data_IF_015449056548
#
_entry.id   IF_015449056548
#
_cell.length_a   1.000
_cell.length_b   1.000
_cell.length_c   1.000
_cell.angle_alpha   90.00
_cell.angle_beta   90.00
_cell.angle_gamma   90.00
#
_symmetry.space_group_name_H-M   'P 1'
#
loop_
_entity.id
_entity.type
_entity.pdbx_description
1 polymer ?
#
# COMPACT_ATOMS: atom_id res chain seq x y z
N UNK A 1 10.40 -25.26 -11.48
CA UNK A 1 10.49 -23.82 -12.35
C UNK A 1 10.84 -23.06 -11.71
N UNK A 2 12.05 -22.37 -11.68
CA UNK A 2 12.09 -21.05 -10.75
C UNK A 2 12.18 -19.98 -11.12
N UNK A 3 11.44 -19.35 -11.74
CA UNK A 3 11.54 -17.82 -12.61
C UNK A 3 12.30 -16.88 -11.93
N UNK A 4 13.43 -17.04 -12.79
CA UNK A 4 14.64 -15.88 -12.30
C UNK A 4 14.03 -14.70 -12.10
N UNK A 5 13.52 -13.83 -11.31
CA UNK A 5 12.94 -12.45 -11.38
C UNK A 5 14.49 -11.70 -11.43
N UNK A 6 14.26 -10.77 -12.37
CA UNK A 6 15.61 -9.47 -12.54
C UNK A 6 15.40 -8.66 -11.84
N UNK A 7 15.76 -8.40 -10.72
CA UNK A 7 15.82 -7.34 -9.99
C UNK A 7 15.15 -5.84 -10.37
N UNK A 8 13.93 -5.81 -10.02
CA UNK A 8 13.44 -4.73 -10.49
C UNK A 8 13.69 -3.65 -9.77
N UNK A 9 14.14 -2.30 -10.52
CA UNK A 9 14.33 -0.92 -9.39
C UNK A 9 12.85 -0.52 -9.32
N UNK A 10 12.84 -0.44 -8.02
CA UNK A 10 11.95 0.42 -7.40
C UNK A 10 12.21 1.31 -6.69
N UNK A 11 12.87 2.36 -6.66
CA UNK A 11 13.45 3.60 -6.08
C UNK A 11 15.07 3.95 -6.52
N UNK A 12 15.09 5.05 -6.53
CA UNK A 12 16.24 5.47 -6.60
C UNK A 12 16.95 6.27 -5.79
N UNK A 13 17.88 6.02 -4.69
CA UNK A 13 18.47 6.79 -3.89
C UNK A 13 19.36 7.65 -4.44
N UNK A 14 18.91 9.09 -3.29
CA UNK A 14 19.82 10.55 -4.05
C UNK A 14 20.79 10.54 -3.10
N UNK A 15 21.94 11.29 -3.70
CA UNK A 15 23.11 11.78 -2.69
C UNK A 15 22.73 13.07 -1.75
N UNK A 16 21.46 13.42 -1.64
CA UNK A 16 20.97 13.99 -0.09
C UNK A 16 20.28 13.22 0.69
N UNK A 17 20.58 11.49 0.27
CA UNK A 17 19.53 10.84 1.54
C UNK A 17 18.48 10.71 1.03
N UNK A 18 17.63 11.01 0.23
CA UNK A 18 15.96 11.19 -0.27
C UNK A 18 15.96 9.56 -1.22
N UNK A 19 15.00 9.01 -1.31
CA UNK A 19 14.36 8.01 -2.00
C UNK A 19 13.49 8.80 -2.86
N UNK A 20 13.76 8.43 -4.54
CA UNK A 20 12.55 9.50 -5.61
C UNK A 20 12.17 8.31 -6.29
N UNK A 21 10.83 8.51 -6.81
CA UNK A 21 9.96 7.13 -7.48
C UNK A 21 10.69 7.10 -8.87
N UNK A 22 10.93 5.85 -9.24
CA UNK A 22 11.54 5.71 -10.91
C UNK A 22 10.33 6.01 -11.85
N UNK A 23 9.13 5.79 -11.65
CA UNK A 23 8.04 5.52 -12.26
C UNK A 23 7.97 7.41 -12.58
N UNK A 24 7.37 7.30 -14.23
CA UNK A 24 6.70 8.67 -15.08
C UNK A 24 6.08 9.51 -14.07
N UNK A 25 5.02 8.82 -13.98
CA UNK A 25 3.57 9.37 -13.23
C UNK A 25 4.20 9.73 -12.21
N UNK A 26 5.57 9.92 -11.37
CA UNK A 26 5.69 10.19 -10.14
C UNK A 26 6.45 10.89 -10.25
N UNK A 27 6.79 11.59 -11.01
CA UNK A 27 8.16 12.79 -11.10
C UNK A 27 8.22 13.54 -10.18
N UNK A 28 9.44 13.82 -10.04
CA UNK A 28 9.45 14.83 -8.55
C UNK A 28 9.56 14.27 -7.56
N UNK A 29 8.73 13.16 -7.03
CA UNK A 29 8.14 12.90 -5.81
C UNK A 29 9.36 11.99 -4.99
N UNK A 30 9.79 12.50 -3.37
CA UNK A 30 10.96 11.96 -3.13
C UNK A 30 10.71 12.06 -1.72
N UNK A 31 10.94 11.28 -0.93
CA UNK A 31 10.68 10.91 0.17
C UNK A 31 12.27 10.79 0.95
N UNK A 32 11.75 11.61 2.16
CA UNK A 32 13.22 11.18 3.07
C UNK A 32 12.98 10.04 4.23
N UNK A 33 11.89 9.44 4.56
CA UNK A 33 12.18 8.15 5.01
C UNK A 33 12.11 6.40 3.98
N UNK A 34 12.45 5.37 4.41
CA UNK A 34 12.17 4.30 3.83
C UNK A 34 10.62 3.73 3.50
N UNK A 35 10.00 3.94 4.76
CA UNK A 35 9.06 3.47 5.01
C UNK A 35 7.77 4.34 4.19
N UNK A 36 7.96 5.73 4.35
CA UNK A 36 6.85 6.79 3.19
C UNK A 36 7.09 6.12 1.81
N UNK A 37 8.33 6.02 1.34
CA UNK A 37 8.02 5.39 -0.22
C UNK A 37 7.77 3.94 -0.65
N UNK A 38 8.63 3.36 0.58
CA UNK A 38 7.31 1.74 0.57
C UNK A 38 5.81 2.10 0.43
N UNK A 39 5.22 2.70 1.47
CA UNK A 39 3.98 2.79 1.55
C UNK A 39 3.29 3.40 -0.29
N UNK A 40 4.11 4.16 -0.32
CA UNK A 40 3.89 5.48 -1.81
C UNK A 40 3.85 3.77 -2.84
N UNK A 41 5.23 3.13 -2.93
CA UNK A 41 5.12 2.00 -4.38
C UNK A 41 4.10 1.11 -3.93
N UNK A 42 3.69 0.74 -2.80
CA UNK A 42 2.91 -0.73 -2.65
C UNK A 42 1.05 0.13 -2.78
N UNK A 43 0.62 1.52 -2.07
CA UNK A 43 -0.13 1.54 -3.16
C UNK A 43 -0.42 2.18 -4.54
N UNK A 44 0.69 2.58 -5.33
CA UNK A 44 0.68 2.71 -6.31
C UNK A 44 1.22 1.68 -7.75
N UNK A 45 2.13 1.18 -7.00
CA UNK A 45 2.80 0.32 -8.53
C UNK A 45 2.66 -0.96 -7.85
N UNK A 46 2.72 -1.47 -7.02
CA UNK A 46 2.45 -3.15 -6.32
C UNK A 46 1.52 -3.65 -7.33
N UNK A 47 1.47 -4.64 -8.26
CA UNK A 47 0.35 -5.50 -8.94
C UNK A 47 -0.40 -6.04 -8.11
N UNK A 48 0.01 -6.30 -6.98
CA UNK A 48 -1.27 -6.90 -6.13
C UNK A 48 -0.84 -6.44 -4.60
N UNK A 49 -2.05 -5.04 -5.15
CA UNK A 49 -2.81 -4.96 -3.51
C UNK A 49 -3.76 -5.16 -3.02
N UNK A 50 -2.70 -5.95 -1.30
CA UNK A 50 -3.32 -6.03 -0.48
C UNK A 50 -4.34 -5.47 0.11
N UNK A 51 -5.50 -5.75 0.38
CA UNK A 51 -6.48 -4.54 0.91
C UNK A 51 -7.05 -5.41 1.95
N UNK A 52 -6.97 -4.80 3.23
CA UNK A 52 -7.20 -5.05 4.65
C UNK A 52 -9.07 -4.28 4.58
N UNK A 53 -9.67 -5.05 5.04
CA UNK A 53 -11.27 -5.08 5.64
C UNK A 53 -11.31 -5.36 7.00
N UNK A 54 -11.95 -4.75 7.38
CA UNK A 54 -13.04 -4.86 8.77
C UNK A 54 -13.68 -6.40 8.63
N UNK A 55 -13.33 -6.68 9.90
CA UNK A 55 -13.77 -8.60 10.18
C UNK A 55 -15.33 -8.39 10.90
N UNK A 56 -15.64 -7.52 11.24
CA UNK A 56 -16.95 -7.12 12.01
C UNK A 56 -18.11 -7.19 11.06
N UNK A 57 -19.18 -8.49 11.36
CA UNK A 57 -20.55 -8.33 10.49
C UNK A 57 -21.31 -7.22 10.10
N UNK A 58 -21.20 -6.86 8.84
CA UNK A 58 -22.69 -5.02 9.31
C UNK A 58 -21.60 -4.08 9.22
N UNK A 59 -20.26 -4.18 9.57
CA UNK A 59 -19.48 -2.84 9.53
C UNK A 59 -19.50 -2.04 8.22
N UNK A 60 -19.74 -0.68 8.20
CA UNK A 60 -19.58 -0.51 6.84
C UNK A 60 -17.63 -0.19 5.91
N UNK A 61 -17.07 -0.76 6.80
CA UNK A 61 -16.11 -1.21 6.44
C UNK A 61 -15.34 -2.57 6.25
N UNK A 62 -16.30 -3.10 6.72
CA UNK A 62 -16.80 -4.88 5.95
C UNK A 62 -16.74 -5.31 4.56
N UNK A 63 -16.46 -6.53 3.88
CA UNK A 63 -16.79 -6.34 2.52
C UNK A 63 -17.52 -6.23 2.01
N UNK A 64 -18.03 -5.51 1.16
CA UNK A 64 -19.64 -5.85 0.51
C UNK A 64 -19.79 -7.06 -0.22
N UNK A 65 -20.99 -7.33 0.43
CA UNK A 65 -21.98 -8.42 -0.03
C UNK A 65 -22.16 -8.52 -1.73
N UNK A 66 -21.45 -9.22 -2.45
CA UNK A 66 -21.52 -9.35 -3.83
C UNK A 66 -20.62 -8.71 -4.70
N UNK A 67 -20.01 -8.14 -4.14
CA UNK A 67 -18.89 -7.63 -4.98
C UNK A 67 -18.62 -6.08 -5.54
N UNK A 68 -18.52 -5.23 -4.32
CA UNK A 68 -18.82 -3.75 -4.90
C UNK A 68 -17.51 -2.95 -4.30
N UNK A 69 -17.56 -1.81 -4.87
CA UNK A 69 -16.52 -0.58 -3.54
C UNK A 69 -17.22 -0.75 -2.07
N UNK A 70 -16.86 -1.17 -1.61
CA UNK A 70 -16.89 -1.07 -0.56
C UNK A 70 -15.66 -0.14 0.47
N UNK A 71 -15.49 0.74 1.61
CA UNK A 71 -14.53 1.19 2.37
C UNK A 71 -13.11 0.81 2.94
N UNK A 72 -12.91 -0.53 2.06
CA UNK A 72 -11.46 -1.04 2.79
C UNK A 72 -10.36 -0.21 3.37
N UNK A 73 -9.73 -0.61 4.29
CA UNK A 73 -8.43 0.11 4.71
C UNK A 73 -6.85 0.36 3.58
N UNK A 74 -7.58 0.08 2.53
CA UNK A 74 -5.98 0.00 1.65
C UNK A 74 -5.14 -1.18 1.83
N UNK A 75 -4.00 -1.16 1.79
CA UNK A 75 -2.77 -2.29 2.15
C UNK A 75 -2.12 -1.57 3.72
N UNK A 76 -3.38 -0.69 4.47
CA UNK A 76 -3.19 -0.02 6.06
C UNK A 76 -3.47 -0.84 7.09
N UNK A 77 -2.79 -2.49 7.06
CA UNK A 77 -3.60 -3.07 8.08
C UNK A 77 -3.18 -2.72 9.89
N UNK A 78 -2.16 -1.53 9.88
CA UNK A 78 -2.27 -0.62 11.54
C UNK A 78 -4.36 0.26 11.71
N UNK A 79 -4.60 0.62 11.13
CA UNK A 79 -5.52 1.07 10.59
C UNK A 79 -6.96 0.66 10.92
N UNK A 80 -7.05 -0.70 9.94
CA UNK A 80 -7.92 -1.66 10.41
C UNK A 80 -7.63 -1.99 11.98
N UNK A 81 -6.35 -2.42 12.08
CA UNK A 81 -6.44 -2.69 13.57
C UNK A 81 -6.69 -1.52 14.70
N UNK A 82 -6.62 -0.42 14.42
CA UNK A 82 -6.75 0.56 15.05
C UNK A 82 -8.43 0.76 15.32
N UNK A 83 -8.82 0.81 14.02
CA UNK A 83 -10.56 0.29 13.78
C UNK A 83 -11.05 -0.50 14.92
N UNK A 84 -10.82 -1.99 14.66
CA UNK A 84 -11.14 -3.17 15.30
C UNK A 84 -10.95 -2.54 16.76
N UNK A 85 -10.05 -2.23 17.39
CA UNK A 85 -9.82 -2.25 19.29
C UNK A 85 -10.41 -0.79 19.64
N UNK A 86 -10.75 0.59 18.51
CA UNK A 86 -11.43 1.19 19.21
C UNK A 86 -13.30 1.38 19.09
N UNK A 87 -13.56 0.38 18.09
CA UNK A 87 -15.00 0.12 17.27
C UNK A 87 -15.94 -1.12 17.97
N UNK A 88 -14.85 -2.46 18.00
CA UNK A 88 -15.06 -3.21 18.04
C UNK A 88 -15.10 -3.58 19.06
#
# INVERSE_FOLDING_TARGET
>A
SQASERPTVIGHMLSNGKIRCPHPNCRGITFGRNADFRRHYTNHHASAKQEFWCTELGCNRSPPVGGGRGRSFGNRKDKRDEHLRNLH
#
